data_IF_296422921158
#
_entry.id   IF_296422921158
#
_cell.length_a   1.000
_cell.length_b   1.000
_cell.length_c   1.000
_cell.angle_alpha   90.00
_cell.angle_beta   90.00
_cell.angle_gamma   90.00
#
_symmetry.space_group_name_H-M   'P 1'
#
loop_
_entity.id
_entity.type
_entity.pdbx_description
1 polymer ?
#
# COMPACT_ATOMS: atom_id res chain seq x y z
N UNK A 1 52.65 -15.43 -60.65
CA UNK A 1 51.76 -17.07 -60.69
C UNK A 1 51.82 -17.49 -59.84
N UNK A 2 51.26 -17.65 -58.36
CA UNK A 2 51.48 -18.23 -57.51
C UNK A 2 51.04 -20.11 -57.69
N UNK A 3 51.68 -20.23 -57.61
CA UNK A 3 51.43 -21.90 -57.76
C UNK A 3 50.84 -22.11 -56.61
N UNK A 4 49.08 -22.91 -57.24
CA UNK A 4 48.15 -23.58 -56.46
C UNK A 4 49.06 -24.83 -55.40
N UNK A 5 49.86 -24.77 -54.03
CA UNK A 5 50.07 -25.51 -53.37
C UNK A 5 48.84 -26.18 -52.78
N UNK A 6 48.69 -27.39 -53.39
CA UNK A 6 47.47 -28.30 -52.31
C UNK A 6 48.62 -29.36 -51.17
N UNK A 7 47.58 -29.34 -50.31
CA UNK A 7 48.28 -30.20 -48.94
C UNK A 7 47.03 -30.93 -48.28
N UNK A 8 47.51 -32.04 -47.91
CA UNK A 8 46.75 -33.20 -47.30
C UNK A 8 46.46 -32.83 -46.11
N UNK A 9 45.02 -32.57 -45.11
CA UNK A 9 44.37 -32.48 -43.72
C UNK A 9 45.37 -33.05 -42.70
N UNK A 10 45.80 -34.25 -42.61
CA UNK A 10 46.93 -34.57 -41.79
C UNK A 10 48.21 -33.56 -41.83
N UNK A 11 48.51 -33.47 -43.01
CA UNK A 11 49.74 -32.52 -43.21
C UNK A 11 49.57 -31.06 -43.10
N UNK A 12 48.82 -30.82 -43.33
CA UNK A 12 48.22 -29.24 -42.92
C UNK A 12 47.90 -29.44 -41.59
N UNK A 13 47.31 -30.30 -40.87
CA UNK A 13 47.19 -30.44 -39.36
C UNK A 13 48.52 -30.12 -38.39
N UNK A 14 49.75 -31.09 -39.02
CA UNK A 14 51.15 -31.11 -38.54
C UNK A 14 51.71 -30.01 -38.53
N UNK A 15 51.71 -29.41 -40.07
CA UNK A 15 52.50 -28.16 -40.40
C UNK A 15 51.95 -27.13 -39.71
N UNK A 16 50.68 -26.94 -39.26
CA UNK A 16 49.71 -25.57 -38.73
C UNK A 16 49.81 -25.63 -36.74
N UNK A 17 50.06 -27.20 -36.73
CA UNK A 17 49.18 -27.38 -35.22
C UNK A 17 47.94 -27.04 -34.87
N UNK A 18 47.24 -28.05 -36.06
CA UNK A 18 45.69 -27.86 -36.03
C UNK A 18 44.90 -28.67 -36.01
N UNK A 19 44.14 -29.33 -35.45
CA UNK A 19 43.48 -30.41 -35.19
C UNK A 19 42.65 -30.42 -36.41
N UNK A 20 42.46 -31.49 -37.32
CA UNK A 20 42.23 -32.24 -38.19
C UNK A 20 40.83 -31.66 -38.36
N UNK A 21 39.71 -32.13 -37.04
CA UNK A 21 38.86 -31.73 -36.92
C UNK A 21 38.27 -30.12 -37.57
N UNK A 22 39.27 -29.67 -36.53
CA UNK A 22 38.92 -28.02 -37.19
C UNK A 22 38.73 -27.19 -38.42
N UNK A 23 39.90 -28.14 -39.16
CA UNK A 23 40.26 -27.86 -40.57
C UNK A 23 39.18 -28.57 -41.45
N UNK A 24 38.42 -29.44 -41.19
CA UNK A 24 37.40 -29.94 -41.34
C UNK A 24 36.00 -29.07 -41.15
N UNK A 25 36.10 -28.58 -40.07
CA UNK A 25 34.74 -27.50 -39.88
C UNK A 25 34.62 -26.39 -40.83
N UNK A 26 36.31 -25.62 -40.87
CA UNK A 26 36.87 -24.38 -42.09
C UNK A 26 36.43 -25.31 -43.42
N UNK A 27 36.66 -26.41 -43.67
CA UNK A 27 36.24 -26.75 -44.75
C UNK A 27 34.31 -27.32 -45.02
N UNK A 28 33.72 -27.59 -44.61
CA UNK A 28 32.91 -27.66 -43.71
C UNK A 28 31.53 -25.95 -44.59
N UNK A 29 32.27 -24.89 -43.74
CA UNK A 29 32.03 -23.85 -43.58
C UNK A 29 32.40 -22.80 -45.12
N UNK A 30 32.81 -23.42 -45.64
CA UNK A 30 33.73 -23.44 -47.33
C UNK A 30 34.75 -21.73 -46.97
N UNK A 31 34.75 -21.80 -45.79
CA UNK A 31 36.23 -20.77 -44.91
C UNK A 31 37.84 -21.07 -45.88
N UNK A 32 38.04 -22.67 -46.81
CA UNK A 32 39.05 -22.79 -47.14
C UNK A 32 38.61 -23.73 -48.83
N UNK A 33 39.09 -23.13 -49.72
CA UNK A 33 39.00 -23.85 -50.87
C UNK A 33 39.88 -25.54 -50.61
N UNK A 34 39.02 -26.71 -50.85
CA UNK A 34 39.47 -27.57 -50.79
C UNK A 34 38.81 -28.36 -52.54
N UNK A 35 39.60 -29.80 -52.46
CA UNK A 35 39.01 -31.15 -53.68
C UNK A 35 39.44 -32.38 -52.89
N UNK A 36 38.70 -33.26 -53.70
CA UNK A 36 38.63 -34.53 -53.51
C UNK A 36 39.75 -35.03 -54.46
N UNK A 37 40.68 -36.10 -54.39
CA UNK A 37 41.02 -36.52 -55.27
C UNK A 37 41.22 -37.78 -54.56
N UNK A 38 40.67 -38.99 -55.44
CA UNK A 38 39.92 -40.15 -54.63
C UNK A 38 39.79 -40.26 -53.13
N UNK A 39 40.08 -40.70 -52.35
CA UNK A 39 39.81 -41.27 -50.79
C UNK A 39 40.83 -39.66 -50.31
N UNK A 40 41.34 -38.91 -51.28
CA UNK A 40 41.85 -37.57 -49.76
C UNK A 40 41.28 -36.56 -50.51
N UNK A 41 41.23 -35.86 -49.21
CA UNK A 41 40.83 -34.50 -49.14
C UNK A 41 41.97 -33.89 -49.46
N UNK A 42 42.42 -33.02 -50.39
CA UNK A 42 43.37 -31.94 -50.40
C UNK A 42 42.96 -30.47 -50.56
N UNK A 43 43.54 -29.60 -49.57
CA UNK A 43 43.53 -28.04 -49.36
C UNK A 43 44.23 -27.10 -50.13
N UNK A 44 43.71 -25.95 -50.10
CA UNK A 44 44.56 -25.28 -51.13
C UNK A 44 45.29 -24.27 -49.51
N UNK A 45 46.27 -24.52 -49.73
CA UNK A 45 47.42 -24.04 -48.71
C UNK A 45 47.28 -22.46 -48.15
N UNK A 46 46.76 -21.64 -48.97
CA UNK A 46 46.80 -20.18 -49.47
C UNK A 46 45.46 -19.77 -48.79
N UNK A 47 44.68 -20.62 -49.20
CA UNK A 47 43.41 -20.23 -48.83
C UNK A 47 43.14 -20.63 -46.94
N UNK A 48 43.86 -21.85 -46.70
CA UNK A 48 43.58 -22.11 -45.29
C UNK A 48 45.02 -21.31 -44.34
N UNK A 49 46.14 -20.66 -44.99
CA UNK A 49 46.47 -19.82 -44.73
C UNK A 49 45.70 -18.49 -44.09
N UNK A 50 44.89 -18.06 -45.21
CA UNK A 50 44.20 -16.71 -44.72
C UNK A 50 42.88 -17.35 -43.70
N UNK A 51 42.74 -18.05 -43.72
CA UNK A 51 41.38 -19.03 -42.67
C UNK A 51 42.01 -18.66 -41.36
N UNK A 52 43.15 -19.69 -41.29
CA UNK A 52 44.05 -19.26 -40.33
C UNK A 52 44.43 -17.49 -39.57
N UNK A 53 44.94 -17.03 -40.60
CA UNK A 53 45.44 -15.23 -40.15
C UNK A 53 44.02 -14.88 -39.81
N UNK A 54 42.81 -15.18 -40.09
CA UNK A 54 41.42 -14.37 -39.88
C UNK A 54 40.73 -14.95 -38.57
N UNK A 55 41.38 -16.00 -38.05
CA UNK A 55 40.34 -16.80 -36.81
C UNK A 55 41.40 -16.57 -36.01
N UNK A 56 43.00 -15.96 -36.30
CA UNK A 56 44.01 -15.83 -34.97
C UNK A 56 43.50 -14.15 -35.27
N UNK A 57 43.44 -12.94 -35.44
CA UNK A 57 42.71 -11.70 -35.43
C UNK A 57 41.27 -11.71 -34.67
N UNK A 58 40.04 -12.25 -34.79
CA UNK A 58 38.93 -12.97 -34.27
C UNK A 58 39.60 -13.22 -32.69
N UNK A 59 40.43 -14.03 -32.66
CA UNK A 59 40.56 -14.79 -31.39
C UNK A 59 40.73 -13.58 -30.34
N UNK A 60 42.41 -13.00 -30.91
CA UNK A 60 42.56 -11.65 -30.61
C UNK A 60 41.64 -10.41 -30.45
N UNK A 61 41.03 -10.51 -31.09
CA UNK A 61 39.54 -9.39 -30.80
C UNK A 61 39.13 -9.64 -29.72
N UNK A 62 38.22 -10.95 -29.61
CA UNK A 62 37.40 -11.74 -28.76
C UNK A 62 38.50 -11.40 -26.96
N UNK A 63 39.48 -11.40 -27.03
CA UNK A 63 40.46 -11.90 -25.82
C UNK A 63 40.71 -10.45 -25.62
N UNK A 64 40.85 -9.73 -26.52
CA UNK A 64 40.74 -7.79 -26.19
C UNK A 64 39.55 -7.44 -25.92
N UNK A 65 38.36 -8.11 -26.38
CA UNK A 65 37.13 -7.37 -25.96
C UNK A 65 36.47 -8.09 -24.25
N UNK A 66 36.82 -9.07 -24.08
CA UNK A 66 37.04 -9.83 -22.85
C UNK A 66 37.79 -9.64 -21.69
N UNK A 67 39.09 -9.11 -22.00
CA UNK A 67 39.86 -8.31 -20.94
C UNK A 67 39.00 -6.79 -20.91
N UNK A 68 38.70 -5.88 -21.67
CA UNK A 68 38.30 -4.82 -21.42
C UNK A 68 36.97 -4.83 -20.93
N UNK A 69 36.31 -5.92 -20.41
CA UNK A 69 34.78 -6.32 -20.01
C UNK A 69 35.43 -6.84 -18.44
N UNK A 70 36.29 -7.40 -18.36
CA UNK A 70 36.93 -7.71 -16.96
C UNK A 70 37.86 -6.44 -16.47
N UNK A 71 38.53 -5.80 -17.20
CA UNK A 71 39.08 -4.88 -16.31
C UNK A 71 37.85 -3.74 -16.02
N UNK A 72 36.69 -3.52 -16.55
CA UNK A 72 35.67 -2.18 -16.53
C UNK A 72 34.78 -3.18 -15.04
N UNK A 73 34.86 -4.38 -15.63
CA UNK A 73 33.80 -5.20 -13.92
C UNK A 73 34.97 -5.17 -12.97
N UNK A 74 35.93 -5.34 -12.74
CA UNK A 74 37.46 -4.83 -11.90
C UNK A 74 37.23 -3.25 -11.53
N UNK A 75 37.08 -2.17 -12.11
CA UNK A 75 36.30 -1.10 -11.77
C UNK A 75 35.26 -0.89 -11.07
N UNK A 76 34.59 -1.42 -11.52
CA UNK A 76 32.86 -1.45 -10.75
C UNK A 76 32.74 -2.30 -9.49
N UNK A 77 34.02 -3.28 -9.22
CA UNK A 77 33.71 -4.21 -8.32
C UNK A 77 32.86 -3.70 -6.81
N UNK A 78 33.31 -2.87 -6.05
CA UNK A 78 33.04 -2.46 -5.24
C UNK A 78 31.16 -1.30 -5.40
N UNK A 79 30.68 -1.21 -6.62
CA UNK A 79 29.30 -0.89 -7.14
C UNK A 79 28.65 -2.26 -6.61
N UNK A 80 29.59 -3.69 -7.53
CA UNK A 80 28.81 -4.88 -7.67
C UNK A 80 28.61 -4.73 -5.80
N UNK A 81 29.79 -4.82 -4.92
CA UNK A 81 29.80 -5.73 -3.98
C UNK A 81 28.48 -4.75 -2.72
N UNK A 82 28.26 -3.30 -3.31
CA UNK A 82 27.08 -2.60 -2.70
C UNK A 82 25.83 -2.70 -2.77
N UNK A 83 25.66 -3.23 -4.50
CA UNK A 83 24.41 -3.99 -5.16
C UNK A 83 24.22 -5.39 -4.62
N UNK A 84 24.54 -6.11 -4.49
CA UNK A 84 24.83 -7.60 -3.70
C UNK A 84 24.26 -7.44 -2.22
N UNK A 85 24.92 -6.62 -1.48
CA UNK A 85 24.66 -6.16 -0.14
C UNK A 85 23.38 -5.81 0.29
N UNK A 86 22.56 -4.99 -0.78
CA UNK A 86 21.90 -4.35 -0.82
C UNK A 86 20.92 -5.38 -0.81
N UNK A 87 20.87 -6.74 -2.01
CA UNK A 87 19.72 -7.63 -2.02
C UNK A 87 18.71 -8.30 -0.65
N UNK A 88 19.23 -8.25 0.26
CA UNK A 88 18.94 -8.19 1.54
C UNK A 88 17.47 -7.67 1.80
N UNK A 89 17.79 -6.28 1.47
CA UNK A 89 16.82 -5.11 1.66
C UNK A 89 15.81 -4.62 0.41
N UNK A 90 15.92 -5.75 -0.80
CA UNK A 90 15.35 -6.08 -2.03
C UNK A 90 13.33 -5.53 -2.10
N UNK A 91 12.53 -5.87 -0.15
CA UNK A 91 11.77 -5.66 0.15
C UNK A 91 11.50 -3.95 0.76
N UNK A 92 12.06 -3.52 1.12
CA UNK A 92 12.16 -2.33 1.63
C UNK A 92 12.45 -1.38 0.18
N UNK A 93 13.35 -1.82 -0.53
CA UNK A 93 13.83 -0.98 -2.00
C UNK A 93 12.92 -1.02 -2.87
N UNK A 94 12.31 -2.20 -2.85
CA UNK A 94 10.70 -2.61 -3.48
C UNK A 94 9.51 -1.32 -2.87
N UNK A 95 9.22 -1.21 -1.89
CA UNK A 95 8.40 0.22 -1.20
C UNK A 95 8.96 1.57 -1.81
N UNK A 96 10.16 1.55 -1.63
CA UNK A 96 10.37 2.62 -1.90
C UNK A 96 10.25 3.12 -3.39
N UNK A 97 10.52 2.22 -4.30
CA UNK A 97 10.48 2.14 -6.00
C UNK A 97 8.36 2.47 -6.05
N UNK A 98 7.85 1.65 -5.04
CA UNK A 98 6.20 2.52 -4.87
C UNK A 98 6.07 3.39 -5.03
N UNK A 99 6.83 4.26 -3.67
CA UNK A 99 6.31 5.34 -3.30
C UNK A 99 7.20 7.00 -4.29
N UNK A 100 8.35 6.20 -4.99
CA UNK A 100 8.64 7.10 -6.12
C UNK A 100 8.25 6.98 -7.08
N UNK A 101 6.99 6.08 -7.44
CA UNK A 101 6.71 5.81 -8.61
C UNK A 101 4.99 6.53 -8.55
N UNK A 102 4.72 6.97 -7.30
CA UNK A 102 3.47 7.61 -7.32
C UNK A 102 3.76 8.93 -7.27
N UNK A 103 5.28 9.48 -7.41
CA UNK A 103 5.09 10.90 -7.52
C UNK A 103 5.07 11.13 -9.32
N UNK A 104 5.12 10.28 -10.11
CA UNK A 104 5.24 10.80 -11.54
C UNK A 104 3.93 10.61 -11.90
N UNK A 105 3.04 11.71 -12.17
CA UNK A 105 1.40 11.46 -12.16
C UNK A 105 1.16 11.29 -13.78
N UNK A 106 2.36 10.93 -14.90
CA UNK A 106 1.54 10.22 -16.16
C UNK A 106 2.11 8.75 -15.99
N UNK A 107 1.03 8.24 -16.82
CA UNK A 107 1.15 6.69 -16.45
C UNK A 107 1.81 5.69 -17.19
N UNK A 108 2.47 6.12 -18.63
CA UNK A 108 3.38 5.76 -19.23
C UNK A 108 4.43 5.83 -18.69
N UNK A 109 4.81 7.04 -18.27
CA UNK A 109 6.20 7.28 -18.05
C UNK A 109 6.12 6.69 -16.47
N UNK A 110 5.41 6.36 -15.80
CA UNK A 110 5.26 5.72 -14.51
C UNK A 110 5.49 4.13 -14.57
N UNK A 111 4.53 3.66 -15.98
CA UNK A 111 5.22 2.55 -16.15
C UNK A 111 6.64 2.28 -16.67
N UNK A 112 7.36 2.95 -17.46
CA UNK A 112 8.64 2.84 -18.02
C UNK A 112 9.13 2.84 -17.07
N UNK A 113 9.17 3.50 -15.66
CA UNK A 113 10.16 3.77 -14.46
C UNK A 113 9.89 2.12 -13.77
N UNK A 114 8.65 1.82 -13.49
CA UNK A 114 8.49 0.50 -12.86
C UNK A 114 9.03 -0.71 -14.01
N UNK A 115 8.74 -0.35 -14.71
CA UNK A 115 9.34 -1.28 -15.71
C UNK A 115 11.16 -1.74 -15.88
N UNK A 116 11.55 -0.38 -15.61
CA UNK A 116 12.73 -0.80 -15.95
C UNK A 116 13.47 -1.10 -14.59
N UNK A 117 13.24 -0.38 -13.79
CA UNK A 117 13.64 -0.63 -12.12
C UNK A 117 13.45 -1.97 -11.40
N UNK A 118 11.80 -2.53 -11.99
CA UNK A 118 11.88 -3.63 -11.49
C UNK A 118 11.61 -5.33 -12.18
N UNK A 119 11.71 -5.07 -13.29
CA UNK A 119 11.50 -5.98 -14.09
C UNK A 119 12.95 -6.30 -14.96
N UNK A 120 13.72 -5.26 -15.17
CA UNK A 120 14.76 -4.95 -15.98
C UNK A 120 14.56 -4.81 -17.43
N UNK A 121 15.95 -4.34 -18.22
CA UNK A 121 16.32 -3.59 -19.05
C UNK A 121 15.42 -2.76 -20.19
N UNK A 122 15.84 -1.36 -20.03
CA UNK A 122 15.21 -0.28 -20.82
C UNK A 122 14.63 -1.01 -22.32
N UNK A 123 15.93 -1.66 -22.75
CA UNK A 123 15.74 -2.36 -24.27
C UNK A 123 14.55 -3.02 -24.64
N UNK A 124 14.08 -3.85 -23.56
CA UNK A 124 13.29 -4.54 -23.60
C UNK A 124 11.59 -3.97 -23.64
N UNK A 125 12.02 -2.93 -22.82
CA UNK A 125 10.55 -1.50 -23.01
C UNK A 125 10.35 -0.89 -24.56
N UNK A 126 11.83 -0.61 -24.78
CA UNK A 126 11.84 0.10 -25.89
C UNK A 126 11.17 -1.21 -27.01
N UNK A 127 11.64 -1.92 -27.30
CA UNK A 127 11.10 -3.01 -28.19
C UNK A 127 9.54 -3.20 -28.03
N UNK A 128 9.03 -3.24 -26.65
CA UNK A 128 7.61 -3.29 -26.39
C UNK A 128 6.58 -2.54 -26.77
N UNK A 129 7.25 -1.12 -26.59
CA UNK A 129 6.57 0.38 -26.92
C UNK A 129 6.77 0.66 -28.27
N UNK A 130 7.45 -0.26 -29.25
CA UNK A 130 7.63 0.37 -30.29
C UNK A 130 9.01 1.78 -30.78
N UNK A 131 9.40 1.90 -29.79
CA UNK A 131 10.47 3.40 -29.40
C UNK A 131 11.88 3.04 -29.93
N UNK A 132 12.24 4.06 -30.14
CA UNK A 132 14.03 3.71 -30.24
C UNK A 132 14.80 3.67 -28.77
N UNK A 133 15.99 2.92 -28.67
CA UNK A 133 16.25 2.96 -27.41
C UNK A 133 16.94 4.25 -27.03
N UNK A 134 17.14 5.28 -27.41
CA UNK A 134 17.73 6.53 -27.11
C UNK A 134 16.64 7.53 -26.83
N UNK A 135 15.51 7.35 -27.16
CA UNK A 135 14.37 7.96 -26.58
C UNK A 135 13.83 7.35 -25.30
N UNK A 136 13.38 6.38 -25.11
CA UNK A 136 13.91 5.98 -24.00
C UNK A 136 14.54 5.76 -22.74
N UNK A 137 15.65 6.02 -23.49
CA UNK A 137 16.75 6.22 -22.04
C UNK A 137 16.61 7.64 -21.74
N UNK A 138 16.56 8.69 -22.56
CA UNK A 138 16.41 10.16 -22.36
C UNK A 138 14.95 10.65 -21.72
N UNK A 139 13.74 9.71 -21.73
CA UNK A 139 12.53 9.45 -21.35
C UNK A 139 12.73 9.13 -19.28
N UNK A 140 13.71 8.21 -19.99
CA UNK A 140 14.07 8.10 -18.23
C UNK A 140 15.13 8.56 -17.38
N UNK A 141 16.10 9.17 -17.92
CA UNK A 141 17.05 10.56 -17.44
C UNK A 141 16.00 11.20 -16.63
N UNK A 142 15.35 11.94 -17.83
CA UNK A 142 14.01 12.79 -17.17
C UNK A 142 13.10 12.68 -16.20
N UNK A 143 12.83 11.59 -15.82
CA UNK A 143 12.15 11.08 -14.51
C UNK A 143 13.01 10.92 -13.60
N UNK A 144 14.36 10.44 -13.60
CA UNK A 144 14.70 10.56 -12.09
C UNK A 144 15.50 12.27 -12.10
N UNK A 145 15.57 13.00 -12.94
CA UNK A 145 15.79 14.44 -12.37
C UNK A 145 14.65 14.97 -11.91
N UNK A 146 13.32 14.78 -12.59
CA UNK A 146 11.73 14.91 -12.37
C UNK A 146 11.55 14.35 -10.25
N UNK A 147 11.83 13.06 -10.50
CA UNK A 147 11.89 12.88 -8.80
C UNK A 147 12.59 13.43 -8.20
N UNK A 148 14.16 13.20 -8.17
CA UNK A 148 15.20 14.01 -7.95
C UNK A 148 14.69 15.35 -7.77
N UNK A 149 14.27 16.38 -8.60
CA UNK A 149 13.70 18.15 -7.92
C UNK A 149 12.40 17.75 -7.12
N UNK A 150 11.68 16.82 -6.92
CA UNK A 150 10.23 16.98 -6.00
C UNK A 150 10.97 16.17 -4.85
N UNK A 151 12.23 15.70 -4.72
CA UNK A 151 12.76 14.86 -3.35
C UNK A 151 12.76 15.89 -1.98
N UNK A 152 12.95 17.21 -2.25
CA UNK A 152 12.87 18.19 -1.17
C UNK A 152 10.96 18.07 -0.54
N UNK A 153 10.53 17.47 -1.04
CA UNK A 153 8.81 17.33 -0.46
C UNK A 153 8.89 16.44 0.72
N UNK A 154 9.61 15.29 0.65
CA UNK A 154 9.70 14.45 1.74
C UNK A 154 10.41 15.12 2.84
N UNK A 155 11.65 16.07 2.68
CA UNK A 155 12.18 16.79 3.94
C UNK A 155 10.81 17.87 4.53
N UNK A 156 9.71 18.75 3.96
CA UNK A 156 8.86 19.05 4.57
C UNK A 156 7.78 18.23 4.32
N UNK A 157 7.48 17.21 4.46
CA UNK A 157 6.47 16.10 4.66
C UNK A 157 7.08 15.82 6.43
N UNK A 158 8.25 14.84 6.14
CA UNK A 158 9.12 14.57 7.92
C UNK A 158 8.70 16.16 8.60
N UNK A 159 8.79 17.15 8.29
CA UNK A 159 9.16 18.00 9.18
C UNK A 159 7.51 18.35 9.28
N UNK A 160 6.51 18.74 8.93
CA UNK A 160 5.20 18.42 8.86
C UNK A 160 4.62 17.20 9.75
N UNK A 161 4.87 16.17 9.72
CA UNK A 161 4.25 15.01 10.21
C UNK A 161 5.04 14.78 11.54
N UNK A 162 6.20 15.90 12.02
CA UNK A 162 6.69 16.27 13.30
C UNK A 162 5.90 16.75 14.05
N UNK A 163 5.37 18.17 13.28
CA UNK A 163 4.64 19.36 13.56
C UNK A 163 3.64 19.03 14.20
N UNK A 164 2.23 17.47 13.48
CA UNK A 164 1.37 17.15 13.33
C UNK A 164 1.50 16.76 14.47
N UNK A 165 2.56 15.83 14.81
CA UNK A 165 2.44 14.84 15.75
C UNK A 165 2.67 15.63 17.22
N UNK A 166 3.07 16.49 16.47
CA UNK A 166 3.78 17.75 18.36
C UNK A 166 2.61 18.40 18.50
N UNK A 167 1.49 18.72 17.34
CA UNK A 167 0.10 19.36 17.77
C UNK A 167 -1.45 18.05 18.26
N UNK A 168 -1.00 16.90 17.82
CA UNK A 168 -1.72 15.33 18.55
C UNK A 168 -1.37 15.43 19.80
N UNK A 169 0.01 15.44 19.79
CA UNK A 169 0.30 15.33 21.66
C UNK A 169 -0.13 16.47 22.36
N UNK A 170 0.08 17.81 21.83
CA UNK A 170 -0.44 19.11 22.69
C UNK A 170 -2.18 19.20 22.91
N UNK A 171 -2.72 18.49 22.01
CA UNK A 171 -4.17 18.40 22.27
C UNK A 171 -4.37 17.03 22.80
N UNK A 172 -4.16 16.09 22.90
CA UNK A 172 -3.96 15.26 23.89
C UNK A 172 -4.17 15.71 25.26
N UNK A 173 -2.88 16.17 25.31
CA UNK A 173 -2.40 16.93 27.06
C UNK A 173 -3.66 17.49 27.48
N UNK A 174 -3.86 18.89 26.64
CA UNK A 174 -4.71 19.79 26.82
C UNK A 174 -6.39 19.15 27.18
N UNK A 175 -6.59 18.04 26.41
CA UNK A 175 -7.88 16.95 26.65
C UNK A 175 -7.69 16.74 27.92
N UNK A 176 -6.78 16.01 28.36
CA UNK A 176 -6.44 15.49 29.80
C UNK A 176 -6.16 16.41 30.39
N UNK A 177 -5.51 17.06 30.61
CA UNK A 177 -5.45 18.62 31.98
C UNK A 177 -6.94 19.24 32.07
N UNK A 178 -7.67 19.64 30.69
CA UNK A 178 -8.99 20.17 30.98
C UNK A 178 -9.88 19.29 31.78
N UNK A 179 -9.67 17.78 31.29
CA UNK A 179 -10.51 16.46 31.94
C UNK A 179 -10.34 16.78 33.93
N UNK A 180 -8.76 16.58 34.36
CA UNK A 180 -8.24 16.81 35.28
C UNK A 180 -8.41 18.34 36.13
N UNK A 181 -8.53 19.26 35.46
CA UNK A 181 -9.13 20.69 35.63
C UNK A 181 -10.49 20.55 36.42
N UNK A 182 -11.42 20.30 35.28
CA UNK A 182 -12.53 20.07 35.50
C UNK A 182 -12.92 18.67 36.48
N UNK A 183 -12.22 17.84 36.69
CA UNK A 183 -12.73 16.92 38.09
C UNK A 183 -12.36 17.39 39.41
N UNK A 184 -11.51 18.21 39.07
CA UNK A 184 -10.77 19.22 40.46
C UNK A 184 -12.12 20.03 40.90
N UNK A 185 -12.02 21.03 39.94
CA UNK A 185 -13.32 22.26 39.90
C UNK A 185 -14.18 21.84 40.70
N UNK A 186 -14.74 20.29 39.39
CA UNK A 186 -16.56 19.74 40.36
C UNK A 186 -16.11 19.19 41.84
N UNK A 187 -14.97 18.59 42.10
CA UNK A 187 -14.63 18.19 43.47
C UNK A 187 -14.75 19.53 44.34
N UNK A 188 -14.19 20.48 44.08
CA UNK A 188 -13.81 21.79 45.12
C UNK A 188 -15.29 22.49 45.47
N UNK A 189 -16.24 22.55 43.89
CA UNK A 189 -17.48 23.01 44.27
C UNK A 189 -18.24 22.09 44.76
N UNK A 190 -18.21 20.72 44.76
CA UNK A 190 -19.27 19.86 45.78
C UNK A 190 -18.70 19.92 47.15
N UNK A 191 -17.39 20.66 47.29
CA UNK A 191 -17.72 20.49 49.17
C UNK A 191 -17.78 21.64 49.30
N UNK A 192 -17.66 22.81 48.62
CA UNK A 192 -17.94 24.33 48.89
C UNK A 192 -19.71 24.73 48.74
N UNK A 193 -20.64 24.05 47.84
CA UNK A 193 -21.78 24.52 47.83
C UNK A 193 -22.75 23.42 47.14
N UNK A 194 -23.37 22.00 47.98
CA UNK A 194 -23.82 20.68 47.14
C UNK A 194 -25.16 21.44 46.61
N UNK A 195 -26.07 22.11 46.60
CA UNK A 195 -27.19 22.83 46.53
C UNK A 195 -27.08 23.62 44.89
N UNK A 196 -26.19 24.26 44.64
CA UNK A 196 -25.93 25.13 43.62
C UNK A 196 -25.59 24.62 42.29
N UNK A 197 -24.95 23.67 42.39
CA UNK A 197 -24.89 23.03 41.43
C UNK A 197 -25.56 21.03 41.05
N UNK A 198 -27.25 21.67 40.65
CA UNK A 198 -27.85 20.56 39.90
C UNK A 198 -27.61 20.99 38.19
N UNK A 199 -26.54 20.61 37.21
CA UNK A 199 -26.43 21.19 36.15
C UNK A 199 -27.52 20.92 35.39
N UNK A 200 -27.62 21.98 34.38
CA UNK A 200 -28.61 22.92 33.91
C UNK A 200 -30.11 21.30 32.60
N UNK A 201 -29.00 20.59 32.51
CA UNK A 201 -29.79 19.07 31.99
C UNK A 201 -29.82 18.52 33.01
N UNK A 202 -29.38 18.14 33.96
CA UNK A 202 -30.62 17.11 35.09
C UNK A 202 -31.22 17.99 36.15
N UNK A 203 -31.45 19.09 35.78
CA UNK A 203 -32.94 19.98 35.94
C UNK A 203 -34.07 19.59 35.22
N UNK A 204 -33.59 19.83 34.29
CA UNK A 204 -34.13 19.75 32.79
C UNK A 204 -34.76 18.14 32.52
N UNK A 205 -33.64 17.25 33.02
CA UNK A 205 -34.21 15.64 32.74
C UNK A 205 -35.29 15.68 34.06
N UNK A 206 -34.88 16.04 35.47
CA UNK A 206 -36.17 15.60 36.46
C UNK A 206 -37.13 16.46 36.55
N UNK A 207 -37.27 17.84 35.65
CA UNK A 207 -38.14 18.50 35.28
C UNK A 207 -39.56 17.56 34.40
N UNK A 208 -38.67 16.53 33.01
CA UNK A 208 -38.92 16.05 32.59
C UNK A 208 -39.60 14.47 32.56
N UNK A 209 -38.93 14.11 33.94
CA UNK A 209 -39.35 12.67 34.68
C UNK A 209 -40.43 13.37 35.71
N UNK A 210 -40.62 14.05 36.14
CA UNK A 210 -42.10 14.63 37.14
C UNK A 210 -43.08 15.11 36.03
N UNK A 211 -43.12 15.34 34.95
CA UNK A 211 -44.09 15.61 34.01
C UNK A 211 -45.49 14.88 33.94
N UNK A 212 -46.67 15.29 34.25
CA UNK A 212 -47.42 14.35 34.64
C UNK A 212 -48.00 13.54 32.98
N UNK A 213 -48.66 12.03 33.03
CA UNK A 213 -48.83 11.14 32.01
C UNK A 213 -49.69 11.97 31.32
N UNK A 214 -50.86 12.72 32.02
CA UNK A 214 -52.03 14.03 30.94
C UNK A 214 -51.22 14.88 30.22
N UNK A 215 -50.11 15.33 30.70
CA UNK A 215 -49.40 16.51 29.67
C UNK A 215 -48.40 15.81 28.68
N UNK A 216 -48.20 14.18 28.60
CA UNK A 216 -47.47 13.76 27.08
C UNK A 216 -48.03 13.60 26.28
N UNK A 217 -49.54 13.71 26.11
CA UNK A 217 -50.16 13.57 24.93
C UNK A 217 -50.49 12.20 24.96
N UNK A 218 -50.67 11.29 25.33
CA UNK A 218 -50.88 9.79 24.82
C UNK A 218 -51.97 9.60 24.42
N UNK A 219 -52.20 8.67 23.26
CA UNK A 219 -54.05 8.19 22.59
C UNK A 219 -54.70 8.15 24.42
N UNK A 220 -55.88 8.30 24.06
CA UNK A 220 -56.97 8.91 24.98
C UNK A 220 -56.99 7.32 25.93
N UNK A 221 -57.16 6.49 24.91
CA UNK A 221 -57.64 5.22 25.50
C UNK A 221 -56.06 4.31 26.15
N UNK A 222 -54.87 4.75 26.14
CA UNK A 222 -53.83 4.40 26.76
C UNK A 222 -53.30 5.14 28.21
N UNK A 223 -53.39 6.46 27.89
CA UNK A 223 -53.78 7.30 28.76
C UNK A 223 -54.54 6.98 30.36
N UNK A 224 -55.83 6.68 29.87
CA UNK A 224 -56.73 6.79 30.63
C UNK A 224 -56.50 5.39 31.65
N UNK A 225 -55.90 4.23 30.99
CA UNK A 225 -55.56 2.75 31.71
C UNK A 225 -54.95 2.99 32.39
N UNK A 226 -53.33 4.01 31.74
CA UNK A 226 -52.24 4.35 32.60
C UNK A 226 -52.67 4.95 34.33
N UNK A 227 -53.64 6.03 33.82
CA UNK A 227 -53.85 6.77 34.75
C UNK A 227 -55.09 6.08 35.92
N UNK A 228 -55.56 5.05 35.48
CA UNK A 228 -56.72 4.31 36.42
C UNK A 228 -55.51 3.48 37.11
N UNK A 229 -54.37 3.08 36.81
CA UNK A 229 -53.67 2.40 37.46
C UNK A 229 -52.53 3.01 39.00
N UNK A 230 -52.85 4.50 38.77
CA UNK A 230 -52.15 5.44 39.79
C UNK A 230 -50.57 5.76 39.21
N UNK A 231 -50.44 5.47 37.93
CA UNK A 231 -49.23 6.12 37.26
C UNK A 231 -49.43 7.08 36.93
N UNK A 232 -49.23 8.53 37.44
CA UNK A 232 -49.56 10.13 37.51
C UNK A 232 -47.98 10.71 36.54
N UNK A 233 -46.56 9.91 36.88
CA UNK A 233 -46.05 10.72 36.29
C UNK A 233 -45.22 10.03 35.52
N UNK A 234 -43.80 10.45 34.17
CA UNK A 234 -42.99 9.83 33.46
C UNK A 234 -42.45 9.03 34.30
N UNK A 235 -41.86 9.41 35.40
CA UNK A 235 -41.20 8.93 36.26
C UNK A 235 -41.44 7.69 36.63
N UNK A 236 -42.37 7.60 37.24
CA UNK A 236 -43.44 6.13 37.61
C UNK A 236 -43.87 5.28 36.35
N UNK A 237 -43.83 5.54 34.90
CA UNK A 237 -44.08 4.77 34.29
C UNK A 237 -42.52 4.29 33.56
N UNK A 238 -41.80 4.92 33.67
CA UNK A 238 -40.01 4.48 33.40
C UNK A 238 -39.30 4.09 34.57
N UNK A 239 -39.89 3.85 35.65
CA UNK A 239 -39.77 2.96 36.64
C UNK A 239 -39.85 1.46 36.68
N UNK A 240 -41.17 1.34 35.91
CA UNK A 240 -41.86 0.07 35.65
C UNK A 240 -41.41 -0.65 34.77
N UNK A 241 -41.18 0.40 33.54
CA UNK A 241 -40.23 0.25 32.47
C UNK A 241 -38.69 -0.56 31.86
N UNK A 242 -37.98 0.11 33.14
CA UNK A 242 -36.56 0.20 32.99
C UNK A 242 -36.28 -1.19 33.99
N UNK A 243 -37.18 -1.87 34.96
CA UNK A 243 -36.96 -3.11 35.80
C UNK A 243 -37.34 -4.43 34.68
N UNK A 244 -38.48 -4.09 34.13
CA UNK A 244 -39.56 -5.45 33.12
C UNK A 244 -39.55 -4.76 32.30
N UNK A 245 -39.55 -3.95 31.69
CA UNK A 245 -39.94 -3.87 29.79
C UNK A 245 -41.13 -3.46 29.95
N UNK A 246 -41.70 -2.66 28.75
CA UNK A 246 -42.52 -2.25 28.34
C UNK A 246 -43.40 -3.79 28.38
N UNK A 247 -43.34 -4.82 28.30
CA UNK A 247 -44.46 -6.24 28.63
C UNK A 247 -44.76 -6.19 29.99
N UNK A 248 -44.54 -5.72 30.89
CA UNK A 248 -44.56 -5.75 32.23
C UNK A 248 -45.67 -5.26 32.41
N UNK A 249 -45.94 -3.71 31.43
CA UNK A 249 -47.38 -2.41 31.55
C UNK A 249 -48.58 -3.47 31.31
N UNK A 250 -48.35 -4.55 29.78
CA UNK A 250 -49.38 -4.98 29.35
C UNK A 250 -49.83 -6.24 30.61
N UNK A 251 -49.25 -6.76 31.14
CA UNK A 251 -49.01 -8.34 32.80
C UNK A 251 -49.98 -7.27 34.06
N UNK A 252 -49.45 -6.02 34.17
CA UNK A 252 -50.27 -5.30 34.97
C UNK A 252 -51.60 -4.22 35.43
N UNK A 253 -51.57 -4.00 33.84
CA UNK A 253 -52.35 -2.98 33.02
C UNK A 253 -53.46 -3.64 33.05
N UNK A 254 -54.70 -3.83 33.31
CA UNK A 254 -56.00 -3.99 32.57
C UNK A 254 -56.84 -3.57 32.03
N UNK A 255 -56.97 -4.21 30.84
CA UNK A 255 -57.62 -3.48 29.20
C UNK A 255 -56.31 -3.00 28.80
N UNK A 256 -54.74 -3.19 28.77
CA UNK A 256 -53.90 -2.61 28.38
C UNK A 256 -53.29 -3.56 27.07
N UNK A 257 -53.28 -3.48 25.97
CA UNK A 257 -52.72 -4.59 24.49
C UNK A 257 -51.70 -4.24 24.12
N UNK A 258 -51.02 -5.02 23.14
CA UNK A 258 -50.32 -4.73 22.42
C UNK A 258 -50.69 -3.46 21.70
N UNK A 259 -51.26 -2.73 20.57
CA UNK A 259 -50.90 -1.93 20.37
C UNK A 259 -51.42 -0.66 21.31
N UNK A 260 -51.98 -0.65 22.69
CA UNK A 260 -51.79 0.78 23.19
C UNK A 260 -50.28 0.47 23.99
N UNK A 261 -49.39 -0.47 24.34
CA UNK A 261 -47.88 -0.33 24.01
C UNK A 261 -47.47 0.34 23.18
N UNK A 262 -47.56 -0.73 21.74
CA UNK A 262 -46.71 0.08 20.75
C UNK A 262 -47.11 1.84 20.06
N UNK A 263 -48.39 2.36 20.69
CA UNK A 263 -48.83 3.68 20.66
C UNK A 263 -48.19 4.67 21.85
N UNK A 264 -47.50 4.07 23.21
CA UNK A 264 -47.34 5.02 24.32
C UNK A 264 -45.30 4.53 23.61
N UNK A 265 -44.98 3.38 23.40
CA UNK A 265 -43.95 3.41 22.98
C UNK A 265 -43.05 4.52 21.80
N UNK A 266 -44.28 4.64 20.44
CA UNK A 266 -44.30 5.60 19.33
C UNK A 266 -43.88 6.81 20.40
N UNK A 267 -44.82 7.23 20.91
CA UNK A 267 -45.07 8.19 21.59
C UNK A 267 -43.99 9.16 22.40
N UNK A 268 -43.32 7.94 23.36
CA UNK A 268 -42.00 8.29 24.33
C UNK A 268 -40.61 8.89 23.16
N UNK A 269 -40.53 7.50 21.64
CA UNK A 269 -39.75 8.33 20.72
C UNK A 269 -39.82 9.49 20.06
N UNK A 270 -41.15 9.94 20.31
CA UNK A 270 -41.03 10.85 19.06
C UNK A 270 -40.92 12.41 20.39
N UNK A 271 -41.05 11.98 21.74
CA UNK A 271 -40.92 12.81 23.00
C UNK A 271 -38.87 13.06 22.93
N UNK A 272 -38.20 12.09 22.44
CA UNK A 272 -37.24 12.07 22.65
C UNK A 272 -36.40 11.05 24.02
N UNK A 273 -37.70 10.73 24.69
CA UNK A 273 -37.23 9.94 26.05
C UNK A 273 -36.75 8.51 25.46
N UNK A 274 -36.97 8.29 24.42
CA UNK A 274 -36.52 6.29 24.00
C UNK A 274 -36.03 6.92 22.34
N UNK A 275 -34.73 6.23 22.38
CA UNK A 275 -33.94 6.37 20.77
C UNK A 275 -34.63 5.35 20.14
N UNK A 276 -33.97 5.45 18.68
CA UNK A 276 -34.55 4.58 17.86
C UNK A 276 -34.31 2.43 18.47
N UNK A 277 -33.81 2.65 18.96
CA UNK A 277 -33.62 1.07 19.37
C UNK A 277 -34.41 0.79 20.62
N UNK A 278 -34.83 1.71 21.17
CA UNK A 278 -36.18 1.58 22.29
C UNK A 278 -35.00 1.53 23.80
N UNK A 279 -34.04 2.72 23.38
CA UNK A 279 -33.02 2.73 24.93
C UNK A 279 -33.64 3.74 25.51
N UNK A 280 -33.84 4.02 26.88
CA UNK A 280 -34.33 5.63 27.66
C UNK A 280 -32.55 6.13 27.98
N UNK A 281 -32.73 7.54 28.04
CA UNK A 281 -31.40 7.92 28.65
C UNK A 281 -31.95 8.54 29.90
N UNK A 282 -32.88 8.26 30.46
CA UNK A 282 -33.48 9.13 31.06
C UNK A 282 -33.52 7.98 32.41
N UNK A 283 -32.91 6.78 32.18
CA UNK A 283 -32.86 5.96 33.64
C UNK A 283 -31.72 5.70 34.60
N UNK A 284 -30.68 6.25 33.76
CA UNK A 284 -29.60 6.73 34.96
C UNK A 284 -30.19 7.82 35.81
N UNK A 285 -31.25 8.44 35.24
CA UNK A 285 -32.12 9.54 36.53
C UNK A 285 -32.65 9.53 37.50
N UNK A 286 -33.40 7.56 37.44
CA UNK A 286 -34.19 7.37 38.28
C UNK A 286 -33.93 7.15 39.69
N UNK A 287 -32.71 6.70 40.13
CA UNK A 287 -32.49 6.25 41.23
C UNK A 287 -31.38 7.34 42.33
N UNK A 288 -32.22 8.68 41.73
CA UNK A 288 -32.00 10.25 42.07
C UNK A 288 -33.33 10.47 42.94
#
# INVERSE_FOLDING_TARGET
MTTKQWIGIEEAATKYQVSTRRIITWCKRQEIIYSEVGDYLMLDENSLTDCLERNIRFSLSEEEHKRRMDEKMKENEEEFFLLQSLKELTPLIRLIIKELAGMIRNDERRQLFLYTVLQGNIKDFSVRKRMKYRQAQKAFEGLVQEIKSQAGFLRTYKEENIRLRATVRAYEMKSRQNGFDNDMFMREAEETNPEIFIPEDIKAAKALLDTPITELKFDIRSQRIISEADIKTLRELLQITSQYGFRKLRDMLRNFGLVSQKKVEKRLKELNVLDVAGNCNLYRYLDE
#
